data_IF_931477700320
#
_entry.id   IF_931477700320
#
_cell.length_a   1.000
_cell.length_b   1.000
_cell.length_c   1.000
_cell.angle_alpha   90.00
_cell.angle_beta   90.00
_cell.angle_gamma   90.00
#
_symmetry.space_group_name_H-M   'P 1'
#
loop_
_entity.id
_entity.type
_entity.pdbx_description
1 polymer ?
#
# COMPACT_ATOMS: atom_id res chain seq x y z
N UNK A 1 27.54 -59.68 -25.50
CA UNK A 1 26.72 -58.12 -25.40
C UNK A 1 26.54 -57.51 -26.17
N UNK A 2 25.05 -57.37 -26.34
CA UNK A 2 24.29 -56.77 -27.32
C UNK A 2 24.19 -55.36 -26.86
N UNK A 3 24.01 -54.75 -27.61
CA UNK A 3 23.63 -52.68 -28.20
C UNK A 3 22.84 -52.73 -27.13
N UNK A 4 21.77 -53.33 -25.99
CA UNK A 4 20.64 -52.89 -25.84
C UNK A 4 21.55 -53.11 -24.01
N UNK A 5 22.32 -53.67 -24.08
CA UNK A 5 23.40 -54.06 -22.54
C UNK A 5 24.10 -52.57 -22.35
N UNK A 6 24.68 -52.42 -23.14
CA UNK A 6 25.64 -51.23 -23.45
C UNK A 6 24.83 -49.85 -22.87
N UNK A 7 23.01 -49.85 -23.97
CA UNK A 7 22.47 -48.49 -23.55
C UNK A 7 21.69 -48.73 -21.95
N UNK A 8 21.40 -49.96 -21.49
CA UNK A 8 21.02 -49.80 -20.09
C UNK A 8 22.12 -49.38 -19.25
N UNK A 9 23.48 -49.65 -19.19
CA UNK A 9 24.78 -49.41 -18.60
C UNK A 9 24.71 -47.45 -18.54
N UNK A 10 24.41 -47.42 -19.60
CA UNK A 10 24.69 -45.53 -20.46
C UNK A 10 23.17 -44.72 -19.49
N UNK A 11 22.38 -45.58 -19.75
CA UNK A 11 21.15 -44.98 -18.79
C UNK A 11 21.12 -45.38 -17.67
N UNK A 12 21.61 -45.85 -16.28
CA UNK A 12 21.87 -46.34 -15.01
C UNK A 12 23.26 -44.91 -14.84
N UNK A 13 23.96 -44.83 -15.67
CA UNK A 13 25.09 -43.66 -15.22
C UNK A 13 24.45 -42.66 -15.51
N UNK A 14 23.95 -42.13 -16.59
CA UNK A 14 23.23 -40.43 -16.47
C UNK A 14 21.71 -40.39 -15.17
N UNK A 15 21.09 -41.45 -15.08
CA UNK A 15 20.48 -41.39 -14.04
C UNK A 15 21.21 -41.22 -12.55
N UNK A 16 21.94 -41.24 -12.20
CA UNK A 16 23.16 -41.59 -11.08
C UNK A 16 23.61 -40.31 -11.20
N UNK A 17 24.44 -39.19 -12.30
CA UNK A 17 24.67 -38.36 -12.07
C UNK A 17 23.22 -37.09 -12.21
N UNK A 18 22.38 -37.52 -12.87
CA UNK A 18 21.29 -36.45 -12.34
C UNK A 18 20.41 -36.64 -10.86
N UNK A 19 20.66 -38.13 -10.22
CA UNK A 19 20.51 -37.53 -8.94
C UNK A 19 21.73 -36.91 -8.23
N UNK A 20 22.72 -36.98 -8.37
CA UNK A 20 24.04 -36.06 -7.89
C UNK A 20 23.97 -34.99 -8.07
N UNK A 21 23.40 -34.55 -9.60
CA UNK A 21 23.29 -33.01 -9.71
C UNK A 21 21.96 -32.19 -8.60
N UNK A 22 20.73 -33.34 -8.70
CA UNK A 22 19.92 -32.70 -8.07
C UNK A 22 20.00 -32.41 -6.27
N UNK A 23 20.87 -33.89 -5.92
CA UNK A 23 20.88 -33.79 -4.53
C UNK A 23 21.92 -32.82 -4.20
N UNK A 24 22.86 -32.33 -5.01
CA UNK A 24 23.79 -31.00 -5.04
C UNK A 24 22.90 -29.76 -5.06
N UNK A 25 21.71 -29.54 -6.16
CA UNK A 25 21.20 -28.76 -6.00
C UNK A 25 19.98 -28.50 -5.14
N UNK A 26 19.85 -29.52 -4.83
CA UNK A 26 18.70 -28.86 -3.02
C UNK A 26 19.68 -28.79 -2.13
N UNK A 27 20.85 -28.98 -1.77
CA UNK A 27 21.87 -28.98 -0.88
C UNK A 27 22.12 -27.59 -0.83
N UNK A 28 22.38 -27.00 -2.13
CA UNK A 28 22.46 -25.72 -2.10
C UNK A 28 21.44 -24.63 -1.76
N UNK A 29 20.41 -24.71 -2.39
CA UNK A 29 18.93 -24.47 -2.10
C UNK A 29 18.34 -24.17 -0.79
N UNK A 30 19.37 -25.75 0.10
CA UNK A 30 18.84 -25.45 1.73
C UNK A 30 19.35 -24.07 2.31
N UNK A 31 21.24 -24.57 1.51
CA UNK A 31 22.02 -23.33 2.77
C UNK A 31 21.29 -21.99 2.02
N UNK A 32 21.02 -21.45 0.86
CA UNK A 32 20.34 -20.46 0.59
C UNK A 32 19.37 -19.75 1.58
N UNK A 33 18.09 -20.69 2.10
CA UNK A 33 17.30 -20.84 2.61
C UNK A 33 17.53 -21.17 4.04
N UNK A 34 18.55 -21.45 4.76
CA UNK A 34 19.28 -21.02 6.26
C UNK A 34 19.91 -19.90 5.90
N UNK A 35 20.31 -19.43 5.28
CA UNK A 35 21.35 -17.75 5.13
C UNK A 35 19.95 -16.82 5.14
N UNK A 36 19.09 -16.87 4.42
CA UNK A 36 17.63 -16.31 4.73
C UNK A 36 16.79 -15.94 5.86
N UNK A 37 17.02 -17.22 6.28
CA UNK A 37 16.10 -17.59 7.87
C UNK A 37 16.92 -16.70 8.53
N UNK A 38 18.08 -16.64 8.59
CA UNK A 38 19.19 -15.83 9.46
C UNK A 38 18.91 -14.35 9.50
N UNK A 39 19.04 -14.18 8.54
CA UNK A 39 19.37 -12.52 8.12
C UNK A 39 17.41 -12.09 8.16
N UNK A 40 16.84 -13.22 8.12
CA UNK A 40 15.21 -12.90 8.84
C UNK A 40 15.15 -12.56 10.26
N UNK A 41 15.79 -13.73 10.76
CA UNK A 41 15.76 -13.26 12.68
C UNK A 41 16.46 -12.33 12.60
N UNK A 42 17.73 -11.65 12.27
CA UNK A 42 18.61 -10.43 12.66
C UNK A 42 17.61 -9.11 12.15
N UNK A 43 16.83 -9.00 11.01
CA UNK A 43 15.60 -8.05 10.84
C UNK A 43 15.15 -8.49 11.93
N UNK A 44 13.81 -9.16 12.31
CA UNK A 44 13.29 -9.10 13.65
C UNK A 44 13.55 -8.72 14.63
N UNK A 45 15.13 -8.62 14.86
CA UNK A 45 15.63 -8.61 16.24
C UNK A 45 15.87 -6.85 16.26
N UNK A 46 16.15 -6.40 15.29
CA UNK A 46 16.40 -5.36 14.77
C UNK A 46 14.84 -4.16 14.89
N UNK A 47 14.25 -5.01 14.30
CA UNK A 47 12.94 -4.20 14.02
C UNK A 47 12.19 -4.19 16.00
N UNK A 48 12.10 -5.05 16.26
CA UNK A 48 11.66 -5.04 17.68
C UNK A 48 12.70 -4.39 18.86
N UNK A 49 13.97 -4.19 18.29
CA UNK A 49 14.52 -2.85 19.41
C UNK A 49 14.14 -1.59 18.85
N UNK A 50 13.82 -1.09 17.48
CA UNK A 50 13.26 0.36 17.45
C UNK A 50 12.28 0.48 17.93
N UNK A 51 11.35 -0.69 17.24
CA UNK A 51 9.88 -0.60 18.45
C UNK A 51 10.21 -0.68 19.69
N UNK A 52 11.11 -1.23 20.76
CA UNK A 52 10.93 -0.78 21.79
C UNK A 52 11.76 0.42 21.97
N UNK A 53 11.83 0.67 21.19
CA UNK A 53 13.04 2.60 21.34
C UNK A 53 11.52 3.47 20.90
N UNK A 54 11.31 3.49 20.00
CA UNK A 54 10.17 4.08 19.28
C UNK A 54 8.82 4.23 20.48
N UNK A 55 8.88 3.06 21.43
CA UNK A 55 7.96 3.10 22.86
C UNK A 55 8.01 4.30 23.69
N UNK A 56 9.15 4.49 24.15
CA UNK A 56 10.35 5.19 25.11
C UNK A 56 9.71 6.41 24.56
N UNK A 57 10.24 6.96 22.96
CA UNK A 57 10.46 8.30 22.70
C UNK A 57 8.52 8.42 22.95
N UNK A 58 8.21 7.74 22.66
CA UNK A 58 6.35 8.02 22.71
C UNK A 58 6.23 8.30 24.02
N UNK A 59 6.25 7.87 24.84
CA UNK A 59 6.00 7.95 26.37
C UNK A 59 6.97 8.85 27.14
N UNK A 60 7.96 9.70 26.28
CA UNK A 60 8.23 10.65 26.49
C UNK A 60 7.78 11.87 26.57
N UNK A 61 6.62 11.70 24.75
CA UNK A 61 5.93 12.81 24.38
C UNK A 61 5.05 12.92 25.35
N UNK A 62 4.56 11.65 25.07
CA UNK A 62 2.56 11.90 25.81
C UNK A 62 3.35 12.82 27.10
N UNK A 63 4.01 12.23 28.44
CA UNK A 63 4.30 13.26 29.35
C UNK A 63 4.52 14.56 29.12
N UNK A 64 5.32 14.79 28.17
CA UNK A 64 5.35 16.20 27.56
C UNK A 64 4.05 16.57 26.96
N UNK A 65 2.97 16.37 26.61
CA UNK A 65 2.22 16.55 25.69
C UNK A 65 0.95 16.78 26.75
N UNK A 66 0.61 15.77 27.56
CA UNK A 66 -0.04 15.69 28.81
C UNK A 66 0.03 16.85 30.18
N UNK A 67 1.29 17.40 29.78
CA UNK A 67 1.85 18.71 30.67
C UNK A 67 0.90 20.13 29.60
N UNK A 68 0.74 19.84 28.70
CA UNK A 68 0.08 20.89 27.54
C UNK A 68 -1.51 20.55 26.89
N UNK A 69 -2.04 19.52 27.28
CA UNK A 69 -3.24 19.01 26.81
C UNK A 69 -4.63 18.96 27.96
N UNK A 70 -4.33 20.02 29.08
CA UNK A 70 -5.24 19.88 30.04
C UNK A 70 -6.22 21.19 29.80
N UNK A 71 -5.97 21.84 28.53
CA UNK A 71 -6.73 23.07 27.66
C UNK A 71 -6.76 22.79 26.51
N UNK A 72 -8.59 22.10 26.63
CA UNK A 72 -9.53 21.44 24.95
C UNK A 72 -10.66 21.31 25.26
N UNK A 73 -11.30 22.06 25.95
CA UNK A 73 -13.02 22.01 25.84
C UNK A 73 -13.22 22.47 23.72
N UNK A 74 -14.46 21.85 23.64
CA UNK A 74 -15.03 22.48 21.77
C UNK A 74 -14.19 24.05 21.56
N UNK A 75 -14.25 25.02 22.61
CA UNK A 75 -13.77 26.57 21.92
C UNK A 75 -12.54 25.95 21.25
N UNK A 76 -11.97 25.28 21.62
CA UNK A 76 -10.19 24.67 20.79
C UNK A 76 -10.84 24.46 19.49
N UNK A 77 -11.38 23.87 18.81
CA UNK A 77 -11.53 22.99 17.45
C UNK A 77 -11.73 24.49 16.82
N UNK A 78 -12.78 25.26 17.24
CA UNK A 78 -13.19 26.15 16.10
C UNK A 78 -12.09 26.99 16.35
N UNK A 79 -10.65 27.19 16.94
CA UNK A 79 -9.70 28.16 16.72
C UNK A 79 -8.95 27.06 16.15
N UNK A 80 -8.94 26.34 15.96
CA UNK A 80 -7.88 25.18 15.09
C UNK A 80 -8.46 25.23 14.24
N UNK A 81 -10.49 24.52 13.76
CA UNK A 81 -10.41 24.37 11.94
C UNK A 81 -9.58 25.80 10.81
N UNK A 82 -9.32 26.85 11.04
CA UNK A 82 -8.78 27.19 9.93
C UNK A 82 -7.19 26.91 9.79
N UNK A 83 -6.65 26.15 10.77
CA UNK A 83 -5.30 25.46 10.64
C UNK A 83 -5.23 24.25 10.05
N UNK A 84 -6.41 23.49 10.11
CA UNK A 84 -6.47 21.73 9.19
C UNK A 84 -6.70 22.00 7.76
N UNK A 85 -5.82 21.74 7.65
CA UNK A 85 -5.03 21.85 5.69
C UNK A 85 -5.12 20.65 6.02
N UNK A 86 -5.05 20.59 4.68
CA UNK A 86 -4.71 18.93 3.79
C UNK A 86 -3.16 18.62 4.25
N UNK A 87 -2.37 19.13 4.64
CA UNK A 87 -1.36 19.01 4.92
C UNK A 87 -1.24 18.14 6.32
N UNK A 88 -1.82 19.09 6.63
CA UNK A 88 -1.79 18.58 8.29
C UNK A 88 -2.52 17.27 8.71
N UNK A 89 -3.30 16.76 7.58
CA UNK A 89 -4.22 15.48 7.90
C UNK A 89 -3.01 14.66 7.12
N UNK A 90 -2.55 14.91 6.25
CA UNK A 90 -1.40 13.99 5.40
C UNK A 90 -0.63 13.72 6.62
N UNK A 91 -0.12 14.72 7.27
CA UNK A 91 0.56 14.41 8.52
C UNK A 91 0.33 13.92 9.98
N UNK A 92 -1.24 13.79 10.02
CA UNK A 92 -1.33 12.90 11.44
C UNK A 92 -1.96 11.37 10.47
N UNK A 93 -2.11 11.13 9.09
CA UNK A 93 -2.38 9.88 8.71
C UNK A 93 -1.19 8.98 8.79
N UNK A 94 -0.06 9.80 8.36
CA UNK A 94 1.95 9.46 8.39
C UNK A 94 1.95 9.00 9.61
N UNK A 95 1.85 9.72 10.72
CA UNK A 95 1.78 9.39 11.97
C UNK A 95 1.24 8.02 12.44
N UNK A 96 2.17 7.41 12.95
CA UNK A 96 1.50 5.94 13.44
C UNK A 96 1.18 6.02 14.71
N UNK A 97 0.84 7.02 15.51
CA UNK A 97 0.68 6.88 16.62
C UNK A 97 -1.05 6.87 17.24
N UNK A 98 -1.37 6.36 18.50
CA UNK A 98 -1.93 6.22 18.62
C UNK A 98 -2.96 7.66 19.29
N UNK A 99 -1.93 8.79 20.01
CA UNK A 99 -3.49 9.78 19.70
C UNK A 99 -3.30 10.60 18.20
N UNK A 100 -2.75 10.52 17.35
CA UNK A 100 -3.02 10.95 16.10
C UNK A 100 -4.21 10.02 15.38
N UNK A 101 -3.87 8.84 15.59
CA UNK A 101 -5.40 8.52 15.29
C UNK A 101 -6.76 8.76 16.01
N UNK A 102 -6.72 8.89 17.36
CA UNK A 102 -7.79 9.47 18.05
C UNK A 102 -7.68 11.01 17.57
N UNK A 103 -7.18 11.95 17.33
CA UNK A 103 -7.30 12.97 16.86
C UNK A 103 -7.95 13.34 15.58
N UNK A 104 -7.28 12.31 14.59
CA UNK A 104 -8.06 12.45 13.27
C UNK A 104 -9.62 12.19 13.16
N UNK A 105 -10.04 11.00 13.76
CA UNK A 105 -11.41 10.20 14.32
C UNK A 105 -12.30 11.14 14.60
N UNK A 106 -11.91 12.23 15.99
CA UNK A 106 -12.29 12.85 16.48
C UNK A 106 -12.71 14.33 15.43
N UNK A 107 -11.54 15.28 15.16
CA UNK A 107 -11.67 15.78 14.09
C UNK A 107 -12.79 15.61 12.95
N UNK A 108 -12.14 13.92 12.31
CA UNK A 108 -13.17 13.75 11.26
C UNK A 108 -14.95 13.92 11.76
N UNK A 109 -15.17 12.71 13.11
CA UNK A 109 -16.53 13.14 13.92
C UNK A 109 -17.44 14.81 14.02
N UNK A 110 -15.84 15.47 14.09
CA UNK A 110 -16.80 17.06 14.28
C UNK A 110 -16.97 17.84 12.88
N UNK A 111 -16.12 17.28 12.01
CA UNK A 111 -16.47 17.75 10.28
C UNK A 111 -17.86 17.14 10.13
N UNK A 112 -17.91 15.78 10.32
CA UNK A 112 -19.29 15.43 10.20
C UNK A 112 -20.62 16.21 10.82
N UNK A 113 -20.43 16.58 12.24
CA UNK A 113 -21.19 17.26 12.80
C UNK A 113 -21.50 18.30 12.29
N UNK A 114 -21.07 19.10 11.32
CA UNK A 114 -20.64 20.32 10.90
C UNK A 114 -21.20 20.21 9.19
N UNK A 115 -21.53 19.48 8.85
CA UNK A 115 -22.19 19.38 7.54
C UNK A 115 -21.10 19.43 6.54
N UNK A 116 -19.70 19.14 7.33
CA UNK A 116 -18.36 19.48 5.93
C UNK A 116 -18.10 17.77 4.98
N UNK A 117 -19.13 17.64 4.79
CA UNK A 117 -18.86 16.46 4.09
C UNK A 117 -17.73 16.28 3.14
N UNK A 118 -17.32 16.84 2.14
CA UNK A 118 -16.04 17.50 1.59
C UNK A 118 -15.10 16.72 2.28
N UNK A 119 -14.67 17.44 3.61
CA UNK A 119 -13.72 17.15 4.44
C UNK A 119 -13.95 15.53 4.78
N UNK A 120 -15.05 15.12 5.31
CA UNK A 120 -14.99 13.77 5.54
C UNK A 120 -14.63 12.67 5.02
N UNK A 121 -14.83 12.94 3.32
CA UNK A 121 -14.69 12.61 2.40
C UNK A 121 -12.80 12.38 1.94
N UNK A 122 -13.09 13.74 2.45
CA UNK A 122 -11.00 13.77 2.21
C UNK A 122 -10.37 12.95 3.22
N UNK A 123 -10.87 12.90 4.61
CA UNK A 123 -10.22 12.06 5.26
C UNK A 123 -9.93 10.86 5.21
N UNK A 124 -11.17 10.36 4.74
CA UNK A 124 -11.66 8.82 4.70
C UNK A 124 -10.83 8.29 3.18
N UNK A 125 -11.00 8.99 2.56
CA UNK A 125 -9.94 8.83 0.82
C UNK A 125 -8.30 8.30 1.89
N UNK A 126 -7.79 9.45 2.31
CA UNK A 126 -6.87 9.03 2.96
C UNK A 126 -6.42 7.94 4.01
N UNK A 127 -7.40 7.71 4.80
CA UNK A 127 -7.35 6.87 5.63
C UNK A 127 -7.52 5.58 4.81
N UNK A 128 -8.64 5.21 4.08
CA UNK A 128 -8.44 4.09 3.66
C UNK A 128 -7.22 3.48 2.73
N UNK A 129 -6.38 4.43 2.21
CA UNK A 129 -5.13 4.17 1.61
C UNK A 129 -4.05 3.86 2.98
N UNK A 130 -4.16 4.47 4.35
CA UNK A 130 -3.26 4.42 5.24
C UNK A 130 -3.84 4.49 6.55
N UNK A 131 -4.48 3.06 6.64
CA UNK A 131 -5.55 2.92 7.87
C UNK A 131 -4.66 2.59 9.57
N UNK A 132 -3.17 3.01 9.46
CA UNK A 132 -2.43 2.18 10.41
C UNK A 132 -2.76 3.26 11.52
N UNK A 133 -2.69 4.58 11.65
CA UNK A 133 -3.30 5.32 12.65
C UNK A 133 -4.42 5.01 13.52
N UNK A 134 -5.41 4.18 12.74
CA UNK A 134 -6.63 3.39 13.88
C UNK A 134 -6.25 2.20 13.98
N UNK A 135 -5.09 1.38 14.02
CA UNK A 135 -4.84 0.27 14.08
C UNK A 135 -4.49 -0.09 16.00
N UNK A 136 -4.93 1.03 16.60
CA UNK A 136 -4.44 0.57 17.97
C UNK A 136 -5.87 0.04 19.07
N UNK A 137 -5.38 -0.64 19.76
CA UNK A 137 -6.68 -1.02 20.71
C UNK A 137 -6.74 0.26 21.72
N UNK A 138 -7.65 1.28 21.06
CA UNK A 138 -8.17 2.54 21.55
C UNK A 138 -9.85 2.00 21.69
N UNK A 139 -10.30 2.23 22.65
CA UNK A 139 -12.07 2.79 22.79
C UNK A 139 -12.70 3.82 22.46
N UNK A 140 -11.57 4.97 22.16
CA UNK A 140 -12.16 6.36 21.93
C UNK A 140 -12.12 5.91 20.07
N UNK A 141 -11.33 5.57 19.79
CA UNK A 141 -10.99 5.19 18.43
C UNK A 141 -12.20 4.25 17.86
N UNK A 142 -12.40 3.73 18.55
CA UNK A 142 -13.57 2.31 18.10
C UNK A 142 -15.02 3.37 18.41
N UNK A 143 -15.44 3.61 19.32
CA UNK A 143 -16.28 4.28 19.65
C UNK A 143 -16.48 5.34 17.93
N UNK A 144 -15.70 6.34 18.34
CA UNK A 144 -15.77 7.41 16.59
C UNK A 144 -15.55 7.02 15.72
N UNK A 145 -15.15 5.52 15.37
CA UNK A 145 -15.63 5.05 13.87
C UNK A 145 -16.80 4.54 13.86
N UNK A 146 -17.62 3.88 14.94
CA UNK A 146 -18.81 3.14 15.48
C UNK A 146 -20.07 4.10 15.04
N UNK A 147 -19.84 5.37 15.68
CA UNK A 147 -20.55 6.55 15.45
C UNK A 147 -20.44 7.15 13.83
N UNK A 148 -19.02 6.93 13.21
CA UNK A 148 -19.33 7.45 11.41
C UNK A 148 -20.13 6.24 11.10
N UNK A 149 -19.63 5.36 11.55
CA UNK A 149 -20.59 3.94 10.57
C UNK A 149 -21.77 4.26 10.82
N UNK A 150 -22.64 4.24 12.34
CA UNK A 150 -24.00 4.16 11.74
C UNK A 150 -24.66 5.57 11.24
N UNK A 151 -23.87 6.75 11.78
CA UNK A 151 -24.31 8.00 10.90
C UNK A 151 -24.13 7.99 9.31
N UNK A 152 -22.79 7.72 9.15
CA UNK A 152 -22.48 7.48 6.90
C UNK A 152 -23.63 6.16 6.60
N UNK A 153 -23.98 5.03 7.17
CA UNK A 153 -24.26 4.00 6.65
C UNK A 153 -25.68 3.44 7.00
N UNK A 154 -26.06 3.75 8.22
CA UNK A 154 -27.15 3.99 8.64
C UNK A 154 -28.53 4.70 8.89
N UNK A 155 -28.05 6.04 9.15
CA UNK A 155 -29.11 6.96 9.30
C UNK A 155 -30.00 7.71 8.13
N UNK A 156 -30.60 7.09 7.67
CA UNK A 156 -31.47 7.23 6.83
C UNK A 156 -32.15 8.95 6.32
N UNK A 157 -32.27 9.47 7.50
CA UNK A 157 -32.10 10.76 7.16
C UNK A 157 -30.65 11.84 6.67
N UNK A 158 -29.89 11.37 6.75
CA UNK A 158 -27.67 11.58 6.25
C UNK A 158 -27.91 10.98 4.80
N UNK A 159 -28.82 10.12 3.84
CA UNK A 159 -28.33 9.49 3.14
C UNK A 159 -28.61 10.49 2.03
N UNK A 160 -29.40 11.10 2.00
CA UNK A 160 -29.82 12.45 1.09
C UNK A 160 -28.83 13.56 0.94
N UNK A 161 -27.97 13.51 2.27
CA UNK A 161 -26.67 14.33 2.35
C UNK A 161 -25.61 13.90 1.86
N UNK A 162 -25.10 12.66 2.38
CA UNK A 162 -24.32 11.80 1.93
C UNK A 162 -24.03 12.01 0.76
N UNK A 163 -22.85 12.07 -0.01
CA UNK A 163 -22.53 11.61 -1.68
C UNK A 163 -22.24 10.24 -1.73
N UNK A 164 -21.86 9.73 -2.87
CA UNK A 164 -21.45 8.13 -3.30
C UNK A 164 -19.89 8.10 -2.81
N UNK A 165 -19.26 9.19 -3.33
CA UNK A 165 -17.69 8.76 -2.84
C UNK A 165 -17.74 8.92 -1.16
N UNK A 166 -18.40 9.32 -0.41
CA UNK A 166 -18.22 9.36 0.90
C UNK A 166 -18.27 7.94 1.63
N UNK A 167 -19.47 6.98 1.13
CA UNK A 167 -19.79 5.60 1.29
C UNK A 167 -18.97 4.70 0.58
N UNK A 168 -18.54 5.05 -0.17
CA UNK A 168 -17.63 3.97 -1.40
C UNK A 168 -16.27 4.07 -0.38
N UNK A 169 -15.58 5.70 -0.39
CA UNK A 169 -14.61 5.38 0.61
C UNK A 169 -14.62 5.20 2.14
N UNK A 170 -15.73 5.20 2.72
CA UNK A 170 -15.73 4.72 4.16
C UNK A 170 -15.72 2.99 4.12
N UNK A 171 -16.55 2.65 3.08
CA UNK A 171 -16.68 1.18 2.95
C UNK A 171 -15.40 0.20 2.70
N UNK A 172 -14.46 1.14 1.83
CA UNK A 172 -12.72 1.01 1.55
C UNK A 172 -12.07 0.83 2.56
N UNK A 173 -12.17 2.34 3.69
CA UNK A 173 -12.07 1.69 5.24
C UNK A 173 -12.03 0.49 5.79
N UNK A 174 -13.35 0.43 5.57
CA UNK A 174 -13.42 -1.06 6.86
C UNK A 174 -13.16 -1.78 6.40
N UNK A 175 -12.93 -2.97 4.84
CA UNK A 175 -12.22 -3.61 4.61
C UNK A 175 -10.94 -3.24 5.29
N UNK A 176 -10.32 -2.52 5.01
CA UNK A 176 -8.76 -2.20 6.04
C UNK A 176 -8.95 -2.57 6.96
N UNK A 177 -9.88 -1.91 7.83
CA UNK A 177 -9.56 -2.31 9.31
C UNK A 177 -10.16 -3.44 9.83
N UNK A 178 -10.75 -4.65 8.26
CA UNK A 178 -10.66 -6.05 9.07
C UNK A 178 -8.78 -6.37 9.80
N UNK A 179 -8.04 -5.79 9.99
CA UNK A 179 -6.75 -6.31 10.42
C UNK A 179 -6.81 -5.56 11.99
N UNK A 180 -7.80 -4.43 12.05
CA UNK A 180 -7.60 -3.72 13.48
C UNK A 180 -7.57 -4.67 14.87
N UNK A 181 -7.58 -4.63 15.95
CA UNK A 181 -8.20 -5.28 16.89
C UNK A 181 -9.58 -5.43 17.25
N UNK A 182 -10.03 -4.31 16.64
CA UNK A 182 -11.90 -4.44 16.85
C UNK A 182 -12.72 -4.43 15.69
N UNK A 183 -11.67 -5.56 14.77
CA UNK A 183 -12.61 -5.82 13.64
C UNK A 183 -14.15 -6.68 14.20
N UNK A 184 -14.08 -7.69 15.29
CA UNK A 184 -15.10 -8.57 15.83
C UNK A 184 -16.44 -7.35 15.94
N UNK A 185 -16.13 -6.03 16.90
CA UNK A 185 -17.10 -5.31 16.73
C UNK A 185 -17.59 -4.63 15.13
N UNK A 186 -16.79 -4.43 14.48
CA UNK A 186 -17.07 -3.79 13.10
C UNK A 186 -18.10 -5.27 12.59
N UNK A 187 -17.18 -6.33 12.46
CA UNK A 187 -18.76 -7.27 11.91
C UNK A 187 -19.63 -7.22 13.15
N UNK A 188 -19.95 -7.57 14.21
CA UNK A 188 -20.93 -7.26 14.84
C UNK A 188 -22.09 -6.09 14.45
N UNK A 189 -21.62 -4.93 14.53
CA UNK A 189 -22.45 -3.60 13.53
C UNK A 189 -22.84 -4.04 12.33
N UNK A 190 -21.94 -4.41 11.65
CA UNK A 190 -22.64 -4.35 10.17
C UNK A 190 -23.54 -5.99 9.96
N UNK A 191 -23.33 -6.53 11.11
CA UNK A 191 -24.74 -8.10 11.24
C UNK A 191 -25.84 -7.29 11.46
N UNK A 192 -25.43 -6.57 12.98
CA UNK A 192 -27.12 -5.69 13.79
C UNK A 192 -27.53 -5.07 13.06
N UNK A 193 -26.76 -4.55 11.66
CA UNK A 193 -27.74 -3.39 10.84
C UNK A 193 -28.35 -3.65 9.01
N UNK A 194 -28.26 -5.00 9.20
CA UNK A 194 -27.76 -5.75 7.94
C UNK A 194 -28.77 -5.34 6.75
N UNK A 195 -30.09 -5.13 7.83
CA UNK A 195 -30.96 -4.85 6.99
C UNK A 195 -31.22 -3.25 6.03
N UNK A 196 -30.70 -2.73 7.21
CA UNK A 196 -31.28 -1.06 6.77
C UNK A 196 -30.12 -0.66 6.04
N UNK A 197 -28.43 -1.57 6.12
CA UNK A 197 -27.00 -1.39 5.35
C UNK A 197 -27.54 -1.91 3.99
N UNK A 198 -28.11 -3.11 3.63
CA UNK A 198 -29.08 -3.59 2.53
C UNK A 198 -29.66 -2.63 1.48
N UNK A 199 -30.71 -2.39 2.54
CA UNK A 199 -31.60 -1.12 2.07
C UNK A 199 -31.14 0.29 1.14
N UNK A 200 -30.64 0.58 2.07
CA UNK A 200 -29.54 2.31 1.87
C UNK A 200 -28.50 1.68 0.69
N UNK A 201 -28.36 0.74 0.67
CA UNK A 201 -27.25 0.73 -0.14
C UNK A 201 -27.60 0.34 -1.46
N UNK A 202 -28.73 -0.34 -1.69
CA UNK A 202 -29.68 -0.75 -3.10
C UNK A 202 -30.40 0.63 -3.61
N UNK A 203 -30.39 1.23 -2.40
CA UNK A 203 -31.49 2.62 -3.04
C UNK A 203 -30.63 3.53 -3.61
N UNK A 204 -29.03 3.39 -3.28
CA UNK A 204 -28.49 4.63 -4.03
C UNK A 204 -28.13 4.45 -4.94
N UNK A 205 -28.67 2.99 -5.50
CA UNK A 205 -28.62 2.80 -6.81
C UNK A 205 -27.59 2.83 -7.68
N UNK A 206 -26.18 2.76 -7.30
CA UNK A 206 -24.51 2.90 -7.41
C UNK A 206 -24.16 1.43 -7.43
N UNK A 207 -23.45 0.71 -8.65
CA UNK A 207 -23.38 -0.58 -8.50
C UNK A 207 -21.57 -0.58 -8.28
N UNK A 208 -21.07 0.12 -7.94
CA UNK A 208 -19.78 0.69 -7.26
C UNK A 208 -19.51 0.42 -5.96
N UNK A 209 -20.77 0.89 -5.13
CA UNK A 209 -21.00 0.98 -4.20
C UNK A 209 -21.88 -0.42 -3.27
N UNK A 210 -22.65 -1.00 -3.72
CA UNK A 210 -23.26 -2.41 -4.08
C UNK A 210 -22.02 -3.24 -4.28
N UNK A 211 -20.99 -3.33 -5.33
CA UNK A 211 -19.71 -4.52 -4.91
C UNK A 211 -19.28 -4.53 -4.04
N UNK A 212 -18.39 -2.98 -3.38
CA UNK A 212 -17.57 -2.89 -2.52
C UNK A 212 -18.46 -2.89 -0.71
N UNK A 213 -19.40 -3.61 -0.84
CA UNK A 213 -20.29 -3.53 -0.11
C UNK A 213 -20.46 -4.94 0.20
N UNK A 214 -20.27 -6.12 -0.90
CA UNK A 214 -20.39 -7.21 -1.06
C UNK A 214 -18.56 -7.97 -0.66
N UNK A 215 -17.87 -7.19 -0.73
CA UNK A 215 -16.53 -7.32 -0.48
C UNK A 215 -15.87 -6.92 0.88
N UNK A 216 -17.10 -5.99 1.42
CA UNK A 216 -16.73 -6.01 2.76
C UNK A 216 -17.23 -7.12 3.51
N UNK A 217 -18.54 -7.51 2.77
CA UNK A 217 -18.94 -8.75 3.38
C UNK A 217 -18.44 -10.31 3.47
N UNK A 218 -17.83 -10.15 2.88
CA UNK A 218 -16.46 -11.45 2.10
C UNK A 218 -15.56 -10.90 3.22
N UNK A 219 -15.08 -10.01 3.32
CA UNK A 219 -13.87 -9.65 4.53
C UNK A 219 -14.32 -10.08 5.60
N UNK A 220 -15.49 -9.74 6.30
CA UNK A 220 -15.19 -9.75 7.75
C UNK A 220 -16.12 -11.28 8.10
N UNK A 221 -15.93 -12.25 7.32
CA UNK A 221 -16.85 -13.57 6.66
C UNK A 221 -18.32 -13.82 7.19
N UNK A 222 -19.29 -12.57 6.44
CA UNK A 222 -20.35 -12.68 6.71
C UNK A 222 -21.24 -13.59 5.77
N UNK A 223 -20.90 -14.63 5.67
CA UNK A 223 -21.31 -15.47 4.27
C UNK A 223 -22.40 -15.72 3.94
N UNK A 224 -23.29 -15.75 5.31
CA UNK A 224 -24.66 -16.12 5.03
C UNK A 224 -25.73 -14.50 4.36
N UNK A 225 -25.39 -14.04 5.01
CA UNK A 225 -25.61 -12.27 4.95
C UNK A 225 -25.06 -12.26 3.26
N UNK A 226 -24.13 -11.97 2.90
CA UNK A 226 -22.74 -12.24 1.95
C UNK A 226 -23.69 -12.72 0.25
N UNK A 227 -24.76 -13.81 0.76
CA UNK A 227 -25.46 -14.79 -0.07
C UNK A 227 -26.40 -14.27 -0.35
N UNK A 228 -27.40 -13.75 0.71
CA UNK A 228 -28.54 -12.99 0.70
C UNK A 228 -28.45 -11.89 -0.03
N UNK A 229 -27.65 -10.94 0.35
CA UNK A 229 -27.62 -9.83 -0.72
C UNK A 229 -27.05 -9.92 -2.02
N UNK A 230 -26.00 -11.04 -2.22
CA UNK A 230 -25.86 -11.05 -3.62
C UNK A 230 -27.29 -11.84 -4.34
N UNK A 231 -28.12 -12.40 -3.73
CA UNK A 231 -29.51 -13.20 -4.29
C UNK A 231 -29.97 -12.13 -4.55
N UNK A 232 -30.05 -10.95 -3.67
CA UNK A 232 -30.86 -9.69 -4.48
C UNK A 232 -30.87 -8.38 -4.91
N UNK A 233 -29.05 -8.43 -5.36
CA UNK A 233 -28.71 -8.00 -6.41
C UNK A 233 -29.13 -8.24 -7.75
N UNK A 234 -28.71 -10.32 -8.08
CA UNK A 234 -29.24 -11.03 -9.12
C UNK A 234 -30.57 -10.54 -9.02
N UNK A 235 -31.45 -11.06 -8.54
CA UNK A 235 -32.88 -11.17 -9.00
C UNK A 235 -33.95 -9.56 -8.80
N UNK A 236 -33.63 -8.86 -8.24
CA UNK A 236 -33.61 -7.41 -7.59
C UNK A 236 -33.61 -6.33 -9.05
N UNK A 237 -31.99 -5.90 -8.48
CA UNK A 237 -31.67 -4.72 -8.72
C UNK A 237 -30.75 -4.93 -10.36
N UNK A 238 -30.41 -6.46 -10.45
CA UNK A 238 -29.80 -5.84 -11.63
C UNK A 238 -30.35 -5.43 -12.98
N UNK A 239 -31.45 -5.28 -12.71
CA UNK A 239 -32.32 -4.87 -14.38
C UNK A 239 -32.19 -2.93 -13.88
N UNK A 240 -31.39 -2.62 -13.05
CA UNK A 240 -31.45 -1.08 -12.54
C UNK A 240 -29.99 -0.86 -13.00
N UNK A 241 -28.71 -1.71 -12.56
CA UNK A 241 -27.29 -1.53 -12.58
C UNK A 241 -27.29 -2.35 -14.00
N UNK A 242 -27.75 -2.86 -15.02
CA UNK A 242 -26.68 -3.71 -16.18
C UNK A 242 -26.19 -2.57 -16.85
N UNK A 243 -26.67 -1.41 -17.11
CA UNK A 243 -26.76 -0.76 -18.49
C UNK A 243 -25.15 0.46 -17.82
N UNK A 244 -24.89 0.22 -16.22
CA UNK A 244 -23.80 0.99 -15.45
C UNK A 244 -22.63 0.42 -15.12
N UNK A 245 -22.87 -1.06 -14.87
CA UNK A 245 -21.93 -1.95 -13.94
C UNK A 245 -20.72 -2.31 -15.10
N UNK A 246 -19.44 -1.68 -14.28
CA UNK A 246 -18.20 -2.31 -14.99
C UNK A 246 -18.10 -3.80 -15.39
N UNK A 247 -17.72 -4.16 -16.40
CA UNK A 247 -16.94 -5.47 -16.55
C UNK A 247 -15.75 -6.19 -15.73
N UNK A 248 -15.22 -5.08 -15.22
CA UNK A 248 -14.52 -6.00 -14.06
C UNK A 248 -15.65 -6.65 -12.86
N UNK A 249 -16.23 -5.52 -12.69
CA UNK A 249 -17.22 -5.68 -11.29
C UNK A 249 -18.27 -7.00 -11.53
N UNK A 250 -18.71 -7.25 -12.85
CA UNK A 250 -19.63 -8.14 -13.70
C UNK A 250 -18.71 -9.48 -13.02
N UNK A 251 -17.47 -9.61 -13.55
CA UNK A 251 -16.53 -10.68 -13.31
C UNK A 251 -16.51 -10.85 -12.05
N UNK A 252 -15.96 -9.89 -10.96
CA UNK A 252 -16.53 -10.28 -8.92
C UNK A 252 -17.87 -10.91 -9.07
N UNK A 253 -18.90 -10.05 -9.44
CA UNK A 253 -20.08 -10.90 -8.67
C UNK A 253 -20.13 -12.22 -9.21
N UNK A 254 -19.75 -12.91 -10.67
CA UNK A 254 -19.87 -14.07 -11.23
C UNK A 254 -18.99 -14.90 -10.31
N UNK A 255 -17.71 -14.28 -9.96
CA UNK A 255 -17.04 -15.61 -9.30
C UNK A 255 -17.51 -15.66 -7.73
N UNK A 256 -18.15 -14.40 -7.15
CA UNK A 256 -19.16 -15.05 -5.88
C UNK A 256 -20.45 -15.56 -5.89
N UNK A 257 -21.22 -15.66 -7.27
CA UNK A 257 -22.33 -16.24 -7.74
C UNK A 257 -21.58 -17.52 -7.71
N UNK A 258 -20.53 -17.75 -8.34
CA UNK A 258 -19.34 -19.27 -8.23
C UNK A 258 -19.18 -20.00 -6.82
N UNK A 259 -19.10 -19.52 -6.22
CA UNK A 259 -18.71 -19.45 -4.56
C UNK A 259 -19.75 -19.71 -4.01
N UNK A 260 -21.26 -19.26 -3.95
CA UNK A 260 -22.41 -19.70 -3.53
C UNK A 260 -23.06 -20.84 -4.27
N UNK A 261 -23.00 -21.17 -5.31
CA UNK A 261 -23.71 -22.25 -6.50
C UNK A 261 -24.64 -21.36 -6.78
N UNK A 262 -24.66 -20.45 -7.00
CA UNK A 262 -25.53 -19.21 -7.61
C UNK A 262 -25.34 -18.86 -9.27
N UNK A 263 -24.39 -19.75 -9.54
CA UNK A 263 -23.38 -19.12 -11.11
C UNK A 263 -25.19 -19.52 -12.33
N UNK A 264 -25.63 -20.52 -12.04
CA UNK A 264 -27.01 -20.77 -13.28
C UNK A 264 -28.04 -19.63 -13.26
N UNK A 265 -28.13 -18.96 -12.00
CA UNK A 265 -28.58 -17.64 -11.59
C UNK A 265 -28.73 -16.37 -12.15
N UNK A 266 -27.08 -16.40 -12.18
CA UNK A 266 -26.61 -15.28 -12.34
C UNK A 266 -26.44 -15.36 -14.19
N UNK A 267 -25.76 -16.61 -14.27
CA UNK A 267 -25.99 -16.71 -16.17
C UNK A 267 -27.01 -16.32 -16.55
N UNK A 268 -28.26 -16.57 -16.23
CA UNK A 268 -29.18 -16.88 -16.78
C UNK A 268 -30.07 -15.48 -16.74
N UNK A 269 -29.73 -14.68 -15.60
CA UNK A 269 -29.85 -12.90 -15.27
C UNK A 269 -29.14 -11.74 -16.32
N UNK A 270 -27.69 -12.34 -16.38
CA UNK A 270 -26.86 -10.95 -16.76
C UNK A 270 -26.21 -11.44 -18.12
N UNK A 271 -27.13 -12.15 -18.76
CA UNK A 271 -26.84 -12.91 -20.35
C UNK A 271 -25.07 -12.31 -20.75
N UNK A 272 -23.74 -13.45 -19.88
CA UNK A 272 -23.11 -12.90 -20.18
C UNK A 272 -22.13 -12.87 -21.42
N UNK A 273 -22.86 -13.39 -22.52
CA UNK A 273 -22.20 -12.82 -23.86
C UNK A 273 -22.41 -11.63 -24.33
N UNK A 274 -22.92 -10.89 -23.81
CA UNK A 274 -22.99 -9.32 -23.86
C UNK A 274 -21.54 -8.88 -23.07
N UNK A 275 -21.47 -8.95 -22.20
CA UNK A 275 -20.06 -8.53 -21.16
C UNK A 275 -19.19 -9.10 -22.11
N UNK A 276 -18.96 -10.06 -22.42
CA UNK A 276 -17.93 -10.92 -22.60
C UNK A 276 -17.89 -11.85 -24.18
N UNK A 277 -18.19 -11.07 -24.76
CA UNK A 277 -18.56 -11.46 -26.52
C UNK A 277 -17.27 -12.52 -26.94
N UNK A 278 -16.26 -11.60 -26.32
CA UNK A 278 -14.81 -12.61 -26.86
C UNK A 278 -14.30 -12.94 -25.52
N UNK A 279 -13.43 -14.18 -25.99
CA UNK A 279 -12.38 -15.35 -25.32
C UNK A 279 -11.33 -14.46 -24.53
N UNK A 280 -10.98 -13.54 -24.38
CA UNK A 280 -10.20 -12.34 -23.83
C UNK A 280 -9.77 -12.14 -22.66
N UNK A 281 -10.80 -12.26 -21.61
CA UNK A 281 -10.82 -11.94 -20.18
C UNK A 281 -10.35 -13.10 -19.73
N UNK A 282 -9.18 -13.40 -19.29
CA UNK A 282 -8.58 -14.77 -18.37
C UNK A 282 -9.68 -15.07 -17.44
N UNK A 283 -10.35 -14.69 -16.80
CA UNK A 283 -11.43 -14.84 -15.30
C UNK A 283 -12.00 -15.79 -16.11
N UNK A 284 -12.98 -15.21 -17.14
CA UNK A 284 -14.00 -16.21 -17.23
C UNK A 284 -13.40 -17.43 -18.28
N UNK A 285 -12.17 -17.30 -18.92
CA UNK A 285 -11.43 -18.46 -19.59
C UNK A 285 -11.18 -19.05 -18.53
N UNK A 286 -11.46 -18.86 -17.30
CA UNK A 286 -10.54 -19.94 -16.02
C UNK A 286 -11.54 -20.41 -15.28
N UNK A 287 -13.12 -19.99 -15.54
CA UNK A 287 -14.48 -20.21 -14.77
C UNK A 287 -14.81 -21.26 -16.24
N UNK A 288 -14.81 -21.17 -17.22
CA UNK A 288 -15.24 -21.82 -18.32
C UNK A 288 -14.24 -23.29 -18.27
N UNK A 289 -13.13 -22.95 -18.17
CA UNK A 289 -12.34 -24.07 -17.98
C UNK A 289 -12.45 -25.06 -16.36
N UNK A 290 -12.99 -24.02 -15.18
CA UNK A 290 -13.26 -24.95 -14.42
C UNK A 290 -15.08 -25.78 -14.32
N UNK A 291 -15.71 -25.00 -15.18
CA UNK A 291 -16.70 -25.85 -15.20
C UNK A 291 -16.95 -26.63 -16.44
N UNK A 292 -15.80 -26.85 -16.97
CA UNK A 292 -15.71 -27.95 -18.37
C UNK A 292 -15.85 -29.36 -17.15
N UNK A 293 -16.92 -29.87 -17.03
CA UNK A 293 -16.88 -31.43 -16.66
C UNK A 293 -15.87 -32.10 -16.10
N UNK A 294 -14.97 -32.64 -15.34
CA UNK A 294 -14.46 -33.22 -15.13
C UNK A 294 -14.45 -34.83 -15.49
N UNK A 295 -13.96 -34.77 -17.06
CA UNK A 295 -13.19 -36.46 -17.78
C UNK A 295 -12.00 -35.78 -18.58
N UNK A 296 -11.46 -35.08 -17.55
CA UNK A 296 -10.32 -34.64 -18.20
C UNK A 296 -9.07 -36.06 -17.98
N UNK A 297 -8.33 -36.50 -18.26
CA UNK A 297 -7.12 -37.89 -18.31
C UNK A 297 -6.67 -37.41 -17.39
N UNK A 298 -5.69 -38.15 -17.28
CA UNK A 298 -4.34 -37.75 -16.12
C UNK A 298 -3.30 -36.56 -16.93
N UNK A 299 -3.74 -36.82 -18.27
CA UNK A 299 -2.34 -36.44 -19.19
C UNK A 299 -3.02 -34.74 -19.03
N UNK A 300 -4.41 -35.63 -18.97
CA UNK A 300 -5.42 -33.98 -19.63
C UNK A 300 -4.55 -32.46 -18.22
N UNK A 301 -5.03 -33.25 -17.29
CA UNK A 301 -4.40 -32.70 -15.85
C UNK A 301 -3.07 -32.40 -15.47
N UNK A 302 -2.40 -33.28 -15.83
CA UNK A 302 -1.09 -32.42 -15.53
C UNK A 302 -1.18 -31.43 -16.74
N UNK A 303 -1.22 -32.11 -18.15
CA UNK A 303 -1.00 -30.65 -19.13
C UNK A 303 -2.06 -29.59 -18.45
N UNK A 304 -2.52 -29.69 -17.79
CA UNK A 304 -3.43 -28.28 -17.37
C UNK A 304 -2.96 -27.66 -15.80
N UNK A 305 -2.14 -28.53 -14.96
CA UNK A 305 -1.25 -27.96 -14.04
C UNK A 305 0.24 -27.13 -14.05
N UNK A 306 0.37 -27.82 -15.39
CA UNK A 306 1.53 -27.02 -16.22
C UNK A 306 1.39 -25.33 -16.61
N UNK A 307 0.00 -25.54 -17.35
CA UNK A 307 0.05 -23.89 -17.28
C UNK A 307 -0.61 -23.05 -16.68
N UNK A 308 -1.39 -23.69 -15.56
CA UNK A 308 -1.64 -23.50 -14.00
C UNK A 308 -0.72 -22.60 -13.83
N UNK A 309 0.36 -23.36 -13.36
CA UNK A 309 2.11 -23.62 -12.67
C UNK A 309 2.70 -22.25 -13.71
N UNK A 310 2.72 -22.08 -14.86
CA UNK A 310 3.03 -20.84 -15.65
C UNK A 310 2.92 -20.04 -15.69
N UNK A 311 1.30 -19.58 -15.76
CA UNK A 311 0.29 -18.67 -15.72
C UNK A 311 0.87 -17.77 -14.17
N UNK A 312 1.11 -18.64 -13.00
CA UNK A 312 1.22 -18.62 -11.53
C UNK A 312 2.55 -17.89 -11.44
N UNK A 313 3.68 -18.94 -11.87
CA UNK A 313 5.07 -18.14 -11.78
C UNK A 313 5.31 -16.95 -12.42
N UNK A 314 4.42 -16.62 -13.69
CA UNK A 314 4.70 -15.79 -14.29
C UNK A 314 4.03 -14.50 -13.49
N UNK A 315 2.97 -15.04 -12.62
CA UNK A 315 2.23 -14.01 -11.86
C UNK A 315 3.42 -13.59 -10.49
N UNK A 316 3.70 -14.48 -9.69
CA UNK A 316 4.62 -14.43 -8.75
C UNK A 316 6.08 -14.15 -8.78
N UNK A 317 6.64 -14.43 -9.74
CA UNK A 317 7.94 -13.75 -9.69
C UNK A 317 7.67 -12.30 -10.64
N UNK A 318 6.97 -11.78 -10.87
CA UNK A 318 6.65 -10.52 -11.11
C UNK A 318 6.08 -9.36 -9.92
N UNK A 319 4.95 -10.28 -9.10
CA UNK A 319 4.33 -9.47 -8.31
C UNK A 319 5.61 -9.65 -7.01
N UNK A 320 7.03 -10.68 -6.78
CA UNK A 320 8.00 -10.37 -5.84
C UNK A 320 8.78 -9.01 -6.60
N UNK A 321 9.05 -9.20 -8.20
CA UNK A 321 9.76 -7.82 -8.27
C UNK A 321 8.93 -6.61 -8.49
N UNK A 322 8.02 -6.79 -8.42
CA UNK A 322 7.37 -5.78 -8.34
C UNK A 322 7.10 -5.04 -6.56
N UNK A 323 7.30 -6.00 -5.69
CA UNK A 323 7.69 -5.94 -4.31
C UNK A 323 8.55 -5.19 -3.77
N UNK A 324 9.62 -5.73 -4.78
CA UNK A 324 11.25 -5.35 -4.35
C UNK A 324 11.42 -3.64 -5.00
N UNK A 325 11.06 -3.83 -6.03
CA UNK A 325 11.12 -2.33 -6.94
C UNK A 325 10.04 -1.34 -6.04
N UNK A 326 9.05 -1.29 -5.95
CA UNK A 326 7.78 -0.83 -4.75
C UNK A 326 8.12 0.00 -3.00
N UNK A 327 9.23 -1.22 -2.66
CA UNK A 327 10.03 -1.18 -1.74
C UNK A 327 11.10 0.16 -1.80
N UNK A 328 11.77 -0.02 -3.14
CA UNK A 328 12.68 0.88 -3.60
C UNK A 328 12.56 2.38 -4.04
N UNK A 329 11.12 2.28 -4.80
CA UNK A 329 11.18 3.43 -5.54
C UNK A 329 9.69 4.62 -5.08
N UNK A 330 8.75 3.86 -3.85
CA UNK A 330 7.59 4.46 -3.74
C UNK A 330 7.61 5.45 -2.34
N UNK A 331 8.74 5.02 -1.43
CA UNK A 331 8.88 5.69 0.16
C UNK A 331 9.86 7.30 -0.10
N UNK A 332 10.48 7.33 -1.70
CA UNK A 332 11.66 8.77 -1.60
C UNK A 332 11.36 9.63 -2.09
N UNK A 333 10.92 10.63 -2.09
CA UNK A 333 10.80 11.87 -2.70
C UNK A 333 12.17 12.47 -2.71
N UNK A 334 12.33 12.84 -4.34
CA UNK A 334 14.12 13.21 -4.62
C UNK A 334 13.57 15.15 -3.84
N UNK A 335 14.88 15.70 -3.25
CA UNK A 335 14.69 16.96 -2.73
C UNK A 335 14.79 17.47 -4.08
N UNK A 336 13.99 18.25 -4.64
CA UNK A 336 13.59 19.31 -5.67
C UNK A 336 14.59 20.53 -5.29
N UNK A 337 15.89 20.67 -6.47
CA UNK A 337 16.72 21.73 -5.71
C UNK A 337 16.30 23.18 -6.12
N UNK A 338 14.87 23.62 -6.99
CA UNK A 338 14.54 24.50 -7.77
C UNK A 338 13.57 25.30 -6.19
N UNK A 339 13.78 26.71 -6.01
CA UNK A 339 13.54 27.37 -4.69
C UNK A 339 12.03 27.26 -5.62
N UNK A 340 10.51 26.63 -4.71
CA UNK A 340 9.14 27.41 -4.51
C UNK A 340 9.20 28.09 -3.59
N UNK A 341 8.52 29.51 -4.36
CA UNK A 341 8.49 30.60 -3.82
C UNK A 341 7.54 31.00 -2.32
N UNK A 342 6.90 29.91 -1.71
CA UNK A 342 6.06 29.31 -0.76
C UNK A 342 7.03 28.42 1.16
N UNK A 343 7.75 28.26 0.87
CA UNK A 343 8.51 27.92 1.39
C UNK A 343 9.28 28.53 2.80
N UNK A 344 8.57 28.93 4.23
CA UNK A 344 9.13 29.32 5.41
C UNK A 344 9.75 28.15 6.04
N UNK A 345 10.92 27.80 5.81
CA UNK A 345 12.24 26.95 6.45
C UNK A 345 11.83 26.79 7.76
N UNK A 346 11.87 25.55 8.66
CA UNK A 346 12.20 25.33 9.76
C UNK A 346 13.49 25.40 9.84
N UNK A 347 14.35 26.01 10.87
CA UNK A 347 16.34 26.03 10.94
C UNK A 347 16.48 24.42 11.42
N UNK A 348 16.62 23.42 10.42
CA UNK A 348 17.20 21.94 10.74
C UNK A 348 18.94 22.66 11.33
N UNK A 349 19.07 22.23 12.23
CA UNK A 349 20.35 22.20 13.38
C UNK A 349 21.34 21.62 12.20
N UNK A 350 22.58 22.69 11.76
CA UNK A 350 23.60 22.19 10.91
C UNK A 350 24.64 20.94 10.87
N UNK A 351 24.67 21.00 12.18
CA UNK A 351 25.56 19.75 13.31
C UNK A 351 25.78 18.36 12.59
N UNK A 352 24.95 18.19 12.15
CA UNK A 352 24.90 16.72 11.96
C UNK A 352 26.22 16.57 11.08
N UNK A 353 27.09 15.25 11.08
CA UNK A 353 28.23 14.94 10.38
C UNK A 353 27.21 14.09 9.11
N UNK A 354 27.48 14.40 8.17
CA UNK A 354 27.61 13.60 6.65
C UNK A 354 28.28 12.29 6.77
N UNK A 355 28.10 11.44 6.39
CA UNK A 355 28.41 10.17 5.83
C UNK A 355 29.64 10.52 4.75
N UNK A 356 29.52 11.28 3.72
CA UNK A 356 30.13 12.24 2.97
C UNK A 356 31.05 12.77 3.77
N UNK A 357 30.92 13.70 4.44
CA UNK A 357 31.77 14.67 5.40
C UNK A 357 33.12 13.93 6.44
N UNK A 358 32.59 12.77 6.67
CA UNK A 358 33.24 11.69 7.41
C UNK A 358 34.34 11.04 6.57
N UNK A 359 34.03 10.55 5.13
CA UNK A 359 35.07 10.46 4.19
C UNK A 359 36.16 11.56 3.90
N UNK A 360 35.89 13.07 4.45
CA UNK A 360 36.86 13.90 3.89
C UNK A 360 36.19 15.09 2.99
N UNK A 361 35.11 15.21 2.53
CA UNK A 361 34.53 15.61 1.58
C UNK A 361 34.11 17.17 2.20
N UNK A 362 34.69 18.03 1.31
CA UNK A 362 34.02 19.59 2.14
C UNK A 362 34.78 20.45 0.61
N UNK A 363 33.79 21.70 0.67
CA UNK A 363 34.26 22.45 -0.65
C UNK A 363 35.14 23.02 -0.04
N UNK A 364 35.53 23.52 1.42
CA UNK A 364 36.09 24.36 1.98
C UNK A 364 37.80 23.81 2.13
N UNK A 365 38.79 24.29 1.53
CA UNK A 365 40.17 23.97 1.97
C UNK A 365 40.46 22.76 0.60
N UNK A 366 39.35 22.10 0.13
CA UNK A 366 39.66 20.64 -1.34
C UNK A 366 39.99 21.50 -2.76
N UNK A 367 40.93 20.76 -3.20
CA UNK A 367 40.86 21.41 -4.98
C UNK A 367 39.94 20.14 -5.34
N UNK A 368 39.18 21.00 -6.64
CA UNK A 368 38.67 20.14 -7.13
C UNK A 368 38.65 18.68 -7.61
N UNK A 369 40.09 18.59 -7.54
CA UNK A 369 40.81 16.94 -8.33
C UNK A 369 40.49 16.50 -6.73
N UNK A 370 41.13 17.12 -5.17
CA UNK A 370 41.22 15.81 -4.18
C UNK A 370 39.83 15.80 -3.74
N UNK A 371 38.83 16.68 -4.11
CA UNK A 371 37.28 16.09 -3.66
C UNK A 371 36.84 15.32 -4.96
N UNK A 372 37.47 15.29 -6.26
CA UNK A 372 36.83 14.08 -7.16
C UNK A 372 37.40 12.72 -6.58
N UNK A 373 38.16 12.82 -5.77
CA UNK A 373 39.38 11.49 -5.72
C UNK A 373 38.47 11.07 -4.01
N UNK A 374 37.72 11.72 -3.57
CA UNK A 374 36.81 11.11 -2.12
C UNK A 374 35.60 10.72 -2.91
N UNK A 375 35.08 11.60 -4.05
CA UNK A 375 33.78 11.24 -4.38
C UNK A 375 33.86 9.66 -5.01
N UNK A 376 35.52 9.51 -6.09
CA UNK A 376 35.16 8.03 -6.15
C UNK A 376 35.62 7.35 -5.29
N UNK A 377 35.89 7.29 -4.24
CA UNK A 377 35.75 6.31 -3.15
C UNK A 377 34.59 6.25 -2.73
N UNK A 378 33.92 7.10 -2.56
CA UNK A 378 32.86 7.01 -1.82
C UNK A 378 31.02 6.74 -2.67
N UNK A 379 31.44 6.76 -3.61
CA UNK A 379 30.64 6.31 -4.70
C UNK A 379 30.66 4.43 -4.17
N UNK A 380 31.35 3.44 -4.48
CA UNK A 380 31.24 2.07 -4.31
C UNK A 380 31.31 2.17 -2.58
N UNK A 381 31.52 2.83 -1.64
CA UNK A 381 31.54 2.33 -0.27
C UNK A 381 29.95 2.76 -0.06
N UNK A 382 29.33 3.99 0.09
CA UNK A 382 28.28 4.66 0.09
C UNK A 382 26.83 4.39 -0.51
N UNK A 383 26.90 3.99 -2.29
CA UNK A 383 26.44 3.67 -3.13
C UNK A 383 26.00 5.11 -4.00
N UNK A 384 25.90 5.21 -5.29
CA UNK A 384 26.17 6.71 -5.98
C UNK A 384 24.66 7.33 -5.76
N UNK A 385 23.43 6.96 -5.35
CA UNK A 385 22.11 7.51 -5.08
C UNK A 385 22.41 8.26 -3.29
N UNK A 386 23.11 7.82 -2.57
CA UNK A 386 23.60 8.44 -1.11
C UNK A 386 24.33 9.88 -1.54
N UNK A 387 25.39 9.67 -2.31
CA UNK A 387 25.89 10.87 -2.59
C UNK A 387 25.69 11.25 -3.02
N UNK A 388 24.78 11.56 -4.47
CA UNK A 388 24.14 12.54 -5.18
C UNK A 388 23.43 12.66 -3.93
N UNK A 389 22.03 12.29 -3.36
CA UNK A 389 21.39 12.45 -2.20
C UNK A 389 21.86 13.93 -1.33
N UNK A 390 23.32 13.43 -0.87
CA UNK A 390 23.59 14.18 0.23
C UNK A 390 24.69 15.62 -0.25
N UNK A 391 24.91 15.62 -1.99
CA UNK A 391 25.42 16.48 -2.70
C UNK A 391 23.87 17.64 -2.46
N UNK A 392 22.97 17.35 -3.64
CA UNK A 392 21.60 17.80 -3.43
C UNK A 392 21.35 18.46 -2.76
N UNK A 393 20.84 17.83 -1.37
CA UNK A 393 20.41 18.66 0.24
C UNK A 393 21.23 19.54 0.31
N UNK A 394 22.78 19.67 0.47
CA UNK A 394 23.48 20.77 0.74
C UNK A 394 23.24 21.84 -0.51
N UNK A 395 23.03 21.84 -1.70
CA UNK A 395 22.73 22.20 -2.95
C UNK A 395 21.24 23.09 -1.80
N UNK A 396 20.36 22.37 -2.09
CA UNK A 396 19.14 23.24 -1.48
C UNK A 396 18.74 23.99 0.01
N UNK A 397 19.30 23.38 0.58
CA UNK A 397 19.86 23.81 2.14
C UNK A 397 20.15 25.11 1.95
N UNK A 398 21.25 25.30 1.18
CA UNK A 398 22.10 26.93 1.01
C UNK A 398 21.28 27.63 0.02
N UNK A 399 20.34 27.53 -1.02
CA UNK A 399 19.73 27.92 -1.92
C UNK A 399 17.89 28.55 -1.05
N UNK A 400 17.89 27.46 0.02
CA UNK A 400 16.59 28.37 0.97
C UNK A 400 16.90 29.07 1.86
N UNK A 401 18.04 29.64 2.25
CA UNK A 401 18.80 30.51 3.03
C UNK A 401 18.49 31.60 2.59
N UNK A 402 17.71 32.77 3.41
CA UNK A 402 17.80 34.44 2.93
C UNK A 402 19.37 34.64 2.45
N UNK A 403 18.96 34.87 0.83
CA UNK A 403 20.59 35.90 -0.17
C UNK A 403 21.66 34.30 -0.14
N UNK A 404 21.20 33.16 0.35
CA UNK A 404 21.84 32.06 0.14
C UNK A 404 22.51 31.82 -1.02
N UNK A 405 21.72 31.65 -2.11
CA UNK A 405 21.98 31.81 -3.61
C UNK A 405 23.40 32.83 -3.94
N UNK A 406 23.48 33.92 -3.58
CA UNK A 406 24.10 34.87 -3.97
C UNK A 406 25.41 34.20 -3.04
N UNK A 407 24.86 34.47 -1.24
CA UNK A 407 26.07 34.22 -0.46
C UNK A 407 27.12 32.99 -0.45
N UNK A 408 26.58 31.85 -0.93
CA UNK A 408 26.81 30.45 -1.41
C UNK A 408 27.43 29.96 -2.68
N UNK A 409 27.27 31.29 -3.01
CA UNK A 409 27.21 31.11 -4.94
C UNK A 409 28.48 29.77 -5.35
N UNK A 410 29.37 30.03 -5.04
CA UNK A 410 31.06 29.51 -5.14
C UNK A 410 30.90 28.14 -4.51
N UNK A 411 30.24 27.86 -3.29
CA UNK A 411 29.68 26.34 -3.21
C UNK A 411 29.23 25.73 -3.50
N UNK A 412 28.00 26.21 -3.96
CA UNK A 412 26.64 25.35 -4.77
C UNK A 412 27.00 25.19 -6.50
N UNK A 413 27.89 26.44 -6.88
CA UNK A 413 29.20 26.12 -8.62
C UNK A 413 29.78 24.68 -8.80
N UNK A 414 30.19 24.46 -7.16
CA UNK A 414 31.46 23.28 -6.97
C UNK A 414 30.68 21.80 -7.12
N UNK A 415 29.26 22.20 -5.97
CA UNK A 415 28.84 20.91 -5.88
C UNK A 415 27.77 20.64 -7.17
N UNK A 416 27.52 21.43 -7.83
CA UNK A 416 26.98 21.48 -9.03
C UNK A 416 27.46 20.94 -10.09
N UNK A 417 29.08 21.23 -10.11
CA UNK A 417 30.68 20.55 -10.73
C UNK A 417 29.90 18.82 -10.75
N UNK A 418 30.75 18.85 -9.17
CA UNK A 418 30.48 17.41 -8.84
C UNK A 418 29.68 16.17 -9.08
N UNK A 419 28.36 16.98 -9.07
CA UNK A 419 26.77 16.32 -9.45
C UNK A 419 26.98 16.32 -11.26
N UNK A 420 27.52 17.09 -11.59
CA UNK A 420 27.54 16.92 -13.04
C UNK A 420 28.40 15.83 -13.58
N UNK A 421 29.53 15.60 -12.79
CA UNK A 421 30.66 14.70 -13.46
C UNK A 421 30.48 13.17 -12.57
N UNK A 422 29.74 13.25 -11.41
CA UNK A 422 29.23 12.35 -11.42
C UNK A 422 27.82 11.60 -11.58
N UNK A 423 27.12 12.17 -12.57
CA UNK A 423 26.79 11.76 -13.38
C UNK A 423 26.95 11.11 -14.78
N UNK A 424 28.31 12.11 -15.33
CA UNK A 424 28.76 11.06 -16.20
C UNK A 424 29.27 9.95 -16.09
N UNK A 425 30.10 9.21 -14.71
CA UNK A 425 30.95 8.85 -14.90
C UNK A 425 29.77 7.41 -14.30
N UNK A 426 29.26 7.62 -13.46
CA UNK A 426 28.11 6.34 -13.08
C UNK A 426 26.77 6.30 -12.81
N UNK A 427 26.05 7.49 -13.47
CA UNK A 427 24.91 7.19 -13.69
C UNK A 427 24.42 6.28 -14.59
N UNK A 428 23.73 5.46 -14.63
CA UNK A 428 23.40 4.14 -15.32
C UNK A 428 21.46 4.43 -15.59
N UNK A 429 20.85 5.16 -15.64
CA UNK A 429 19.61 5.37 -15.41
C UNK A 429 18.73 4.49 -14.47
N UNK A 430 19.02 4.32 -13.13
CA UNK A 430 18.95 3.44 -12.01
C UNK A 430 17.94 4.11 -11.09
N UNK A 431 17.86 5.49 -11.52
CA UNK A 431 17.06 6.37 -10.46
C UNK A 431 16.72 7.64 -10.98
N UNK A 432 15.73 8.63 -10.25
CA UNK A 432 15.71 10.28 -11.50
C UNK A 432 16.89 10.40 -10.65
N UNK A 433 17.79 11.05 -11.87
CA UNK A 433 18.39 12.08 -11.28
C UNK A 433 17.96 13.54 -11.05
N UNK A 434 18.80 14.04 -9.90
CA UNK A 434 17.95 15.62 -9.44
C UNK A 434 18.52 16.61 -10.08
N UNK A 435 18.09 17.60 -10.61
CA UNK A 435 17.72 18.44 -11.52
C UNK A 435 18.10 19.52 -11.14
N UNK A 436 19.60 20.35 -11.01
CA UNK A 436 20.40 20.90 -9.92
C UNK A 436 19.50 22.34 -10.24
#
# INVERSE_FOLDING_TARGET
MSREDNNLASKERILHMVDQELTNLVEEHKQEVDQYERQLRQMSEEILKLQEENERIRVIERTTKQQKTDLASDQSFERFKPFITHNVIDQWIEASSEEDGRFIIEVCKKFWIKGDIEMVTTIFRKLARRPYSLFHNDHEIEESIQFLMEQTLVDDEMLEVVNDALVWEFFNLIIHLHEAPYRDKISYFIFDHADSLTENIYYMNEPSIMVIYLRALMTYDLKDLLKASLHHLIDVEWEYIEDVIKKKDVAFLFWYSYLFGMEEAFINTVSLEWYFPKEEENEIKLFRLLERPVKLSEEDIEGYINRLRSLLNVKETTLLKEKLNNVSENSFAWPHTELTEDSTSKEHSLNEKSALKELGYQISGLTPSSRWEILQKAVPELGLRRVVMTISYNIKLRKDQKNGAVTYQRAIAEWEHDLAKLKECYYQKDFTWPNP
#
